data_IF_790520963291
#
_entry.id   IF_790520963291
#
_cell.length_a   1.000
_cell.length_b   1.000
_cell.length_c   1.000
_cell.angle_alpha   90.00
_cell.angle_beta   90.00
_cell.angle_gamma   90.00
#
_symmetry.space_group_name_H-M   'P 1'
#
loop_
_entity.id
_entity.type
_entity.pdbx_description
1 polymer ?
#
# COMPACT_ATOMS: atom_id res chain seq x y z
N UNK A 1 45.68 -20.10 -26.53
CA UNK A 1 44.60 -19.66 -27.17
C UNK A 1 43.51 -19.60 -26.23
N UNK A 2 43.27 -18.14 -26.52
CA UNK A 2 42.16 -17.50 -25.67
C UNK A 2 40.86 -17.90 -25.84
N UNK A 3 39.93 -18.59 -25.62
CA UNK A 3 38.70 -18.42 -25.69
C UNK A 3 38.05 -17.04 -25.74
N UNK A 4 37.76 -16.24 -26.98
CA UNK A 4 37.34 -15.08 -26.87
C UNK A 4 35.42 -15.57 -26.80
N UNK A 5 35.01 -15.77 -25.55
CA UNK A 5 33.53 -16.04 -25.53
C UNK A 5 33.31 -14.55 -26.12
N UNK A 6 32.97 -14.45 -27.31
CA UNK A 6 31.62 -13.74 -27.74
C UNK A 6 30.45 -13.86 -26.97
N UNK A 7 30.24 -12.96 -25.76
CA UNK A 7 29.02 -13.04 -25.12
C UNK A 7 27.68 -12.49 -25.80
N UNK A 8 26.89 -13.41 -26.33
CA UNK A 8 25.99 -12.97 -27.48
C UNK A 8 25.57 -11.95 -26.40
N UNK A 9 25.11 -11.46 -25.33
CA UNK A 9 24.75 -10.31 -24.61
C UNK A 9 25.49 -9.09 -24.51
N UNK A 10 26.64 -9.16 -25.05
CA UNK A 10 27.41 -8.09 -24.87
C UNK A 10 26.93 -6.54 -25.37
N UNK A 11 26.09 -6.74 -25.95
CA UNK A 11 25.31 -5.50 -26.71
C UNK A 11 24.51 -4.80 -25.84
N UNK A 12 23.50 -6.00 -24.95
CA UNK A 12 22.74 -5.38 -23.94
C UNK A 12 23.42 -4.90 -22.89
N UNK A 13 24.14 -3.36 -22.98
CA UNK A 13 24.58 -2.29 -21.95
C UNK A 13 23.63 -2.72 -20.37
N UNK A 14 25.10 -2.54 -19.16
CA UNK A 14 24.35 -3.20 -18.29
C UNK A 14 22.93 -2.76 -17.65
N UNK A 15 21.98 -3.64 -17.82
CA UNK A 15 20.69 -3.35 -17.57
C UNK A 15 20.61 -2.87 -15.82
N UNK A 16 19.75 -1.97 -15.88
CA UNK A 16 19.09 -1.60 -14.09
C UNK A 16 18.67 -2.42 -13.80
N UNK A 17 19.26 -2.45 -12.56
CA UNK A 17 18.49 -3.81 -11.61
C UNK A 17 16.65 -3.31 -11.52
N UNK A 18 16.48 -4.51 -11.97
CA UNK A 18 14.80 -4.15 -12.38
C UNK A 18 13.96 -5.51 -11.35
N UNK A 19 12.81 -4.73 -10.81
CA UNK A 19 12.00 -5.46 -9.99
C UNK A 19 11.57 -7.09 -10.71
N UNK A 20 11.89 -8.04 -10.24
CA UNK A 20 11.25 -9.77 -11.03
C UNK A 20 11.81 -9.38 -11.80
N UNK A 21 12.90 -9.13 -12.55
CA UNK A 21 13.60 -9.85 -13.38
C UNK A 21 12.81 -9.58 -14.76
N UNK A 22 13.57 -10.21 -15.44
CA UNK A 22 13.08 -10.21 -17.64
C UNK A 22 11.97 -11.41 -17.36
N UNK A 23 10.58 -10.63 -17.71
CA UNK A 23 9.42 -11.38 -18.39
C UNK A 23 10.09 -12.72 -19.13
N UNK A 24 9.57 -14.03 -18.90
CA UNK A 24 10.42 -15.02 -19.39
C UNK A 24 8.32 -16.16 -19.70
N UNK A 25 8.89 -17.07 -20.67
CA UNK A 25 7.82 -18.15 -20.45
C UNK A 25 7.44 -18.76 -19.10
N UNK A 26 8.36 -19.08 -18.54
CA UNK A 26 7.91 -19.53 -17.14
C UNK A 26 6.72 -18.57 -16.53
N UNK A 27 7.10 -17.11 -16.30
CA UNK A 27 6.55 -15.98 -16.26
C UNK A 27 4.79 -15.70 -16.58
N UNK A 28 4.28 -16.95 -17.37
CA UNK A 28 3.28 -16.79 -18.35
C UNK A 28 2.08 -16.95 -17.65
N UNK A 29 2.07 -18.24 -17.00
CA UNK A 29 1.32 -18.41 -15.80
C UNK A 29 0.77 -17.76 -14.35
N UNK A 30 1.75 -17.29 -13.89
CA UNK A 30 1.60 -16.95 -12.73
C UNK A 30 1.50 -15.55 -13.36
N UNK A 31 1.62 -14.92 -13.72
CA UNK A 31 1.56 -13.15 -14.31
C UNK A 31 -0.38 -13.78 -15.02
N UNK A 32 -1.23 -14.41 -15.03
CA UNK A 32 -2.49 -14.72 -15.89
C UNK A 32 -2.81 -14.96 -14.28
N UNK A 33 -2.47 -15.73 -13.46
CA UNK A 33 -3.00 -15.83 -11.96
C UNK A 33 -3.40 -14.58 -11.35
N UNK A 34 -2.32 -13.75 -10.98
CA UNK A 34 -2.33 -12.69 -10.34
C UNK A 34 -3.25 -11.53 -11.47
N UNK A 35 -3.28 -11.61 -12.65
CA UNK A 35 -4.14 -10.58 -13.38
C UNK A 35 -5.65 -11.40 -13.05
N UNK A 36 -5.67 -12.55 -13.35
CA UNK A 36 -7.54 -12.57 -13.12
C UNK A 36 -7.98 -12.48 -11.48
N UNK A 37 -6.47 -12.82 -10.33
CA UNK A 37 -6.76 -12.67 -8.57
C UNK A 37 -6.98 -11.03 -8.80
N UNK A 38 -6.35 -10.18 -8.91
CA UNK A 38 -6.97 -8.88 -9.08
C UNK A 38 -8.30 -8.38 -10.12
N UNK A 39 -8.09 -9.50 -11.07
CA UNK A 39 -9.69 -9.12 -11.48
C UNK A 39 -11.14 -9.38 -10.67
N UNK A 40 -10.69 -10.31 -10.34
CA UNK A 40 -11.61 -10.69 -9.00
C UNK A 40 -12.01 -9.44 -7.69
N UNK A 41 -10.77 -9.01 -8.00
CA UNK A 41 -10.27 -8.13 -6.54
C UNK A 41 -11.32 -6.91 -6.85
N UNK A 42 -11.54 -6.45 -8.47
CA UNK A 42 -11.72 -5.28 -8.82
C UNK A 42 -13.33 -4.91 -8.23
N UNK A 43 -14.25 -6.16 -8.94
CA UNK A 43 -15.43 -6.03 -8.13
C UNK A 43 -15.86 -5.21 -6.78
N UNK A 44 -15.06 -5.55 -6.30
CA UNK A 44 -14.88 -5.44 -4.53
C UNK A 44 -14.98 -4.40 -3.67
N UNK A 45 -13.40 -3.90 -4.83
CA UNK A 45 -13.25 -2.29 -4.70
C UNK A 45 -13.75 -1.67 -5.28
N UNK A 46 -14.36 -2.15 -6.31
CA UNK A 46 -15.85 -0.84 -6.68
C UNK A 46 -17.00 -0.78 -5.70
N UNK A 47 -17.26 -1.55 -5.55
CA UNK A 47 -18.49 -2.15 -4.24
C UNK A 47 -18.06 -1.62 -3.24
N UNK A 48 -16.95 -1.66 -2.70
CA UNK A 48 -16.66 -0.50 -1.36
C UNK A 48 -16.61 0.95 -1.63
N UNK A 49 -15.94 1.37 -2.54
CA UNK A 49 -15.73 2.78 -3.20
C UNK A 49 -17.31 3.04 -3.32
N UNK A 50 -18.01 2.30 -3.93
CA UNK A 50 -19.54 2.73 -4.01
C UNK A 50 -20.46 3.22 -2.88
N UNK A 51 -19.92 2.03 -1.50
CA UNK A 51 -20.56 1.87 -0.59
C UNK A 51 -20.12 3.26 0.76
N UNK A 52 -18.92 4.00 0.16
CA UNK A 52 -18.05 4.63 0.85
C UNK A 52 -18.40 6.14 0.48
N UNK A 53 -19.70 6.40 -0.72
CA UNK A 53 -19.48 7.42 -1.25
C UNK A 53 -20.11 8.77 -0.63
N UNK A 54 -20.24 8.63 0.61
CA UNK A 54 -20.65 9.32 1.73
C UNK A 54 -19.88 8.46 2.97
N UNK A 55 -18.51 9.13 3.66
CA UNK A 55 -18.10 10.47 3.72
C UNK A 55 -16.82 10.30 2.69
N UNK A 56 -16.85 11.73 1.43
CA UNK A 56 -16.06 11.71 0.64
C UNK A 56 -14.60 11.46 0.69
N UNK A 57 -13.98 11.80 2.08
CA UNK A 57 -12.37 11.48 2.16
C UNK A 57 -12.10 9.94 2.20
N UNK A 58 -13.16 8.76 2.32
CA UNK A 58 -13.15 8.03 2.34
C UNK A 58 -13.43 7.52 0.98
N UNK A 59 -14.30 7.93 0.65
CA UNK A 59 -14.78 7.47 -0.79
C UNK A 59 -12.87 7.58 -1.65
N UNK A 60 -12.53 8.71 -1.76
CA UNK A 60 -11.07 8.99 -2.37
C UNK A 60 -10.11 8.42 -1.87
N UNK A 61 -10.18 7.49 -0.70
CA UNK A 61 -9.52 6.64 -0.13
C UNK A 61 -9.38 5.06 -1.03
N UNK A 62 -10.80 4.85 -1.16
CA UNK A 62 -11.01 3.60 -2.16
C UNK A 62 -10.98 3.65 -3.46
N UNK A 63 -11.18 5.15 -3.77
CA UNK A 63 -10.70 5.43 -5.53
C UNK A 63 -9.89 4.73 -5.69
N UNK A 64 -8.70 5.55 -5.01
CA UNK A 64 -7.25 5.22 -4.67
C UNK A 64 -6.98 3.33 -4.98
N UNK A 65 -7.51 2.73 -3.90
CA UNK A 65 -7.44 1.50 -4.15
C UNK A 65 -7.10 0.69 -5.72
N UNK A 66 -9.22 1.06 -6.07
CA UNK A 66 -9.41 0.77 -6.81
C UNK A 66 -8.66 1.21 -7.84
N UNK A 67 -8.38 2.24 -8.28
CA UNK A 67 -6.89 2.53 -9.19
C UNK A 67 -5.50 1.55 -9.14
N UNK A 68 -5.11 1.10 -7.88
CA UNK A 68 -4.48 0.52 -7.69
C UNK A 68 -4.49 -1.38 -8.04
N UNK A 69 -5.53 -1.46 -7.88
CA UNK A 69 -6.10 -3.02 -8.49
C UNK A 69 -6.02 -3.22 -10.38
N UNK A 70 -6.97 -2.07 -10.56
CA UNK A 70 -6.47 -1.87 -12.47
C UNK A 70 -5.39 -1.78 -12.73
N UNK A 71 -4.56 -0.84 -12.02
CA UNK A 71 -2.71 -0.73 -12.32
C UNK A 71 -2.26 -2.31 -12.48
N UNK A 72 -2.66 -3.09 -11.37
CA UNK A 72 -1.94 -4.33 -11.45
C UNK A 72 -3.03 -5.45 -12.33
N UNK A 73 -3.78 -4.79 -12.65
CA UNK A 73 -4.69 -5.92 -14.01
C UNK A 73 -3.18 -5.72 -14.87
N UNK A 74 -3.19 -3.97 -15.39
CA UNK A 74 -2.75 -3.84 -16.34
C UNK A 74 -0.65 -4.53 -15.86
N UNK A 75 -0.25 -4.44 -15.01
CA UNK A 75 0.87 -4.96 -14.62
C UNK A 75 0.87 -6.15 -15.05
N UNK A 76 0.25 -7.33 -14.58
CA UNK A 76 0.23 -8.80 -14.95
C UNK A 76 0.40 -9.09 -16.15
N UNK A 77 -1.19 -8.27 -16.78
CA UNK A 77 -1.49 -8.65 -18.44
C UNK A 77 -0.37 -8.06 -19.47
N UNK A 78 0.51 -6.45 -19.31
CA UNK A 78 1.45 -6.48 -19.77
C UNK A 78 2.50 -7.89 -19.89
N UNK A 79 3.02 -8.18 -18.62
CA UNK A 79 3.75 -9.31 -18.35
C UNK A 79 3.49 -10.37 -18.56
N UNK A 80 2.69 -11.16 -18.82
CA UNK A 80 2.24 -12.45 -19.37
C UNK A 80 2.33 -12.06 -21.01
N UNK A 81 1.95 -10.80 -21.71
CA UNK A 81 2.42 -10.86 -23.26
C UNK A 81 3.95 -10.58 -23.38
N UNK A 82 4.67 -10.12 -22.65
CA UNK A 82 5.83 -10.09 -22.43
C UNK A 82 6.52 -11.39 -22.19
N UNK A 83 6.01 -11.81 -21.42
CA UNK A 83 6.58 -13.82 -20.90
C UNK A 83 5.84 -14.45 -22.63
N UNK A 84 4.56 -14.45 -23.27
CA UNK A 84 4.46 -14.80 -24.08
C UNK A 84 5.41 -14.66 -25.36
N UNK A 85 5.64 -13.57 -26.09
CA UNK A 85 6.30 -13.16 -27.07
C UNK A 85 7.69 -13.03 -26.78
N UNK A 86 8.27 -13.95 -25.58
CA UNK A 86 9.78 -13.43 -24.84
C UNK A 86 10.53 -15.00 -25.75
N UNK A 87 11.39 -14.54 -27.05
CA UNK A 87 12.12 -16.02 -26.96
C UNK A 87 13.21 -15.53 -26.75
N UNK A 88 14.00 -16.14 -25.76
CA UNK A 88 15.64 -16.73 -25.24
C UNK A 88 16.27 -17.16 -26.18
N UNK A 89 17.56 -16.89 -27.13
CA UNK A 89 17.94 -15.71 -26.14
C UNK A 89 18.36 -14.76 -27.23
N UNK A 90 17.22 -15.13 -28.65
CA UNK A 90 17.47 -13.70 -29.67
C UNK A 90 16.44 -12.91 -29.02
N UNK A 91 15.64 -12.33 -28.42
CA UNK A 91 15.04 -11.39 -28.23
C UNK A 91 14.08 -11.26 -26.53
N UNK A 92 15.05 -11.07 -25.67
CA UNK A 92 14.20 -11.15 -24.08
C UNK A 92 13.70 -9.92 -23.72
N UNK A 93 13.44 -8.92 -24.50
CA UNK A 93 12.46 -8.00 -24.24
C UNK A 93 12.03 -7.58 -25.51
N UNK A 94 10.67 -8.00 -25.82
CA UNK A 94 10.18 -8.00 -27.23
C UNK A 94 9.64 -6.32 -27.30
N UNK A 95 9.10 -5.81 -26.63
CA UNK A 95 8.73 -4.28 -26.45
C UNK A 95 8.81 -3.55 -25.07
N UNK A 96 10.40 -2.94 -25.32
CA UNK A 96 10.77 -1.97 -24.57
C UNK A 96 10.12 -1.06 -23.94
N UNK A 97 8.40 -0.11 -24.67
CA UNK A 97 7.59 0.20 -23.94
C UNK A 97 6.99 -0.60 -23.40
N UNK A 98 6.25 -1.45 -22.96
CA UNK A 98 5.71 -2.42 -22.38
C UNK A 98 5.88 -2.59 -21.29
N UNK A 99 7.74 -2.42 -21.39
CA UNK A 99 8.41 -3.54 -20.10
C UNK A 99 8.73 -2.25 -19.24
N UNK A 100 8.89 -0.70 -20.09
CA UNK A 100 9.23 0.17 -19.26
C UNK A 100 8.10 0.79 -18.86
N UNK A 101 6.60 0.79 -19.30
CA UNK A 101 5.30 0.78 -18.47
C UNK A 101 4.99 -0.61 -17.31
N UNK A 102 5.35 -1.02 -17.49
CA UNK A 102 5.69 -2.49 -16.48
C UNK A 102 6.07 -2.06 -15.46
N UNK A 103 7.45 -1.48 -15.40
CA UNK A 103 8.27 -1.34 -14.61
C UNK A 103 7.92 -0.25 -13.80
N UNK A 104 7.41 0.38 -14.09
CA UNK A 104 6.89 2.35 -13.99
C UNK A 104 5.37 1.78 -12.75
N UNK A 105 4.31 1.29 -13.10
CA UNK A 105 3.43 0.67 -12.36
C UNK A 105 3.74 -0.22 -11.35
N UNK A 106 4.62 -1.19 -11.24
CA UNK A 106 5.14 -2.02 -10.51
C UNK A 106 5.81 -0.91 -9.20
N UNK A 107 6.67 -0.28 -9.71
CA UNK A 107 7.25 0.75 -8.76
C UNK A 107 5.60 1.57 -8.01
N UNK A 108 5.32 2.27 -8.72
CA UNK A 108 4.20 3.72 -7.85
C UNK A 108 3.38 2.38 -7.15
N UNK A 109 2.86 1.68 -7.51
CA UNK A 109 1.53 0.87 -7.04
C UNK A 109 1.66 0.45 -5.35
N UNK A 110 2.56 -0.24 -4.78
CA UNK A 110 2.77 -0.22 -2.92
C UNK A 110 2.72 1.21 -2.78
N UNK A 111 3.21 1.74 -3.20
CA UNK A 111 3.36 3.61 -2.41
C UNK A 111 1.74 3.91 -2.30
N UNK A 112 0.77 3.38 -3.09
CA UNK A 112 -0.54 3.71 -2.53
C UNK A 112 -1.42 3.07 -2.01
N UNK A 113 -0.60 2.03 -1.51
CA UNK A 113 -1.05 1.05 -0.68
C UNK A 113 -0.33 1.56 0.65
N UNK A 114 0.27 2.09 0.75
CA UNK A 114 0.99 3.07 1.94
C UNK A 114 0.31 3.96 2.42
N UNK A 115 0.35 4.62 1.29
CA UNK A 115 -0.59 5.71 1.92
C UNK A 115 -2.11 5.69 2.09
N UNK A 116 -2.88 4.71 1.13
CA UNK A 116 -3.77 3.99 2.47
C UNK A 116 -3.73 3.83 3.74
N UNK A 117 -2.82 3.38 4.22
CA UNK A 117 -2.32 2.35 5.22
C UNK A 117 -1.76 3.85 6.44
N UNK A 118 -1.59 5.19 5.95
CA UNK A 118 -1.71 6.24 6.49
C UNK A 118 -2.99 6.76 6.95
N UNK A 119 -3.72 7.24 5.98
CA UNK A 119 -5.03 7.59 6.20
C UNK A 119 -6.22 6.71 7.03
N UNK A 120 -6.13 4.87 7.01
CA UNK A 120 -6.24 4.18 8.19
C UNK A 120 -6.22 4.35 9.58
N UNK A 121 -4.37 4.70 9.85
CA UNK A 121 -3.94 4.51 10.99
C UNK A 121 -4.00 6.21 11.38
N UNK A 122 -4.71 6.80 10.49
CA UNK A 122 -4.78 8.59 10.89
C UNK A 122 -6.26 8.71 11.03
N UNK A 123 -7.21 7.88 11.03
CA UNK A 123 -8.45 7.61 10.86
C UNK A 123 -8.67 6.82 12.80
N UNK A 124 -7.48 6.21 12.31
CA UNK A 124 -7.88 5.32 13.91
C UNK A 124 -7.13 6.04 15.49
N UNK A 125 -6.39 6.84 15.01
CA UNK A 125 -5.72 7.45 15.81
C UNK A 125 -6.77 8.72 16.53
N UNK A 126 -7.23 9.53 15.17
CA UNK A 126 -8.28 10.38 15.75
C UNK A 126 -9.89 10.04 16.37
N UNK A 127 -10.15 9.26 16.80
CA UNK A 127 -11.48 8.08 17.09
C UNK A 127 -11.96 9.52 18.38
N UNK A 128 -13.18 9.27 17.91
CA UNK A 128 -14.24 10.12 18.93
C UNK A 128 -14.78 9.33 19.57
N UNK A 129 -15.15 8.13 19.54
CA UNK A 129 -16.10 7.27 20.15
C UNK A 129 -15.74 6.36 21.73
N UNK A 130 -14.25 7.24 22.01
CA UNK A 130 -13.81 6.57 23.41
C UNK A 130 -13.80 7.67 24.10
N UNK A 131 -14.37 7.82 25.77
CA UNK A 131 -14.64 8.60 26.87
C UNK A 131 -13.94 9.39 26.21
N UNK A 132 -13.91 11.07 26.74
CA UNK A 132 -12.98 11.92 26.82
C UNK A 132 -11.64 12.08 28.11
N UNK A 133 -11.67 11.29 29.11
CA UNK A 133 -11.14 11.17 30.19
C UNK A 133 -10.01 10.08 29.04
N UNK A 134 -10.36 8.81 28.36
CA UNK A 134 -9.57 7.73 27.87
C UNK A 134 -8.90 8.29 25.94
N UNK A 135 -9.45 9.81 25.80
CA UNK A 135 -9.08 9.94 24.57
C UNK A 135 -7.47 10.24 24.54
N UNK A 136 -6.46 9.57 23.19
CA UNK A 136 -5.47 9.94 22.99
C UNK A 136 -5.28 11.60 23.03
N UNK A 137 -3.66 11.80 23.57
CA UNK A 137 -3.36 13.40 23.95
C UNK A 137 -3.33 13.95 22.17
N UNK A 138 -3.47 13.18 21.40
CA UNK A 138 -3.56 13.50 19.83
C UNK A 138 -5.06 13.71 19.39
N UNK A 139 -5.76 12.80 20.34
CA UNK A 139 -6.95 13.17 19.57
C UNK A 139 -7.53 14.28 20.56
N UNK A 140 -7.11 14.93 21.33
CA UNK A 140 -7.42 16.27 21.89
C UNK A 140 -7.03 17.61 21.12
N UNK A 141 -7.17 18.82 20.79
CA UNK A 141 -6.58 19.54 20.49
C UNK A 141 -5.07 20.11 20.04
N UNK A 142 -4.43 20.04 21.40
CA UNK A 142 -3.00 20.40 21.84
C UNK A 142 -2.37 19.15 20.86
N UNK A 143 -2.58 17.99 20.58
CA UNK A 143 -1.65 16.80 20.05
C UNK A 143 -2.18 16.91 18.50
N UNK A 144 -3.25 17.33 18.23
CA UNK A 144 -3.38 17.21 17.05
C UNK A 144 -2.39 17.76 16.26
N UNK A 145 -2.22 18.85 16.66
CA UNK A 145 -1.10 19.73 15.57
C UNK A 145 0.49 18.68 14.91
N UNK A 146 0.93 17.95 15.89
CA UNK A 146 2.13 17.09 16.33
C UNK A 146 2.09 16.26 15.36
N UNK A 147 0.78 15.42 15.70
CA UNK A 147 0.44 14.27 14.79
C UNK A 147 0.22 14.39 12.81
N UNK A 148 -0.63 15.60 12.93
CA UNK A 148 -0.65 16.01 11.73
C UNK A 148 0.35 16.02 10.77
N UNK A 149 1.63 16.93 12.03
CA UNK A 149 2.41 17.50 10.85
C UNK A 149 3.61 15.83 11.09
N UNK A 150 3.59 14.69 11.18
CA UNK A 150 3.82 13.30 11.22
C UNK A 150 3.56 12.92 9.77
N UNK A 151 1.93 12.88 9.92
CA UNK A 151 1.11 12.25 8.60
C UNK A 151 1.82 13.05 7.88
N UNK A 152 0.87 14.24 7.46
CA UNK A 152 2.11 15.37 6.51
C UNK A 152 3.27 14.98 5.47
N UNK A 153 4.24 14.95 6.64
CA UNK A 153 5.63 14.18 6.15
C UNK A 153 5.50 13.15 5.81
N UNK A 154 4.55 12.11 6.36
CA UNK A 154 4.57 10.63 5.40
C UNK A 154 4.40 10.98 4.02
N UNK A 155 2.84 11.47 4.03
CA UNK A 155 2.58 11.73 2.73
C UNK A 155 3.52 12.49 1.19
N UNK A 156 4.20 13.31 2.25
CA UNK A 156 5.39 14.42 1.18
C UNK A 156 6.36 13.30 1.01
N UNK A 157 6.53 12.80 1.33
CA UNK A 157 7.60 11.14 1.53
C UNK A 157 6.93 10.41 0.41
N UNK A 158 5.77 10.22 0.53
CA UNK A 158 5.49 9.26 -0.62
C UNK A 158 5.18 9.98 -1.83
N UNK A 159 4.74 11.04 -1.85
CA UNK A 159 4.79 11.97 -3.39
C UNK A 159 6.20 12.18 -3.77
N UNK A 160 7.14 12.37 -2.80
CA UNK A 160 8.85 12.70 -3.03
C UNK A 160 9.35 11.41 -3.85
N UNK A 161 8.35 10.00 -3.55
CA UNK A 161 9.09 8.51 -4.06
C UNK A 161 8.30 8.67 -5.27
N UNK A 162 7.03 8.83 -5.71
CA UNK A 162 6.16 8.84 -6.91
C UNK A 162 6.93 9.85 -7.79
N UNK A 163 7.42 10.93 -7.33
CA UNK A 163 8.15 12.15 -8.29
C UNK A 163 9.67 11.03 -8.73
N UNK A 164 10.13 11.20 -7.82
CA UNK A 164 11.67 10.03 -8.04
C UNK A 164 11.45 8.81 -8.85
N UNK A 165 10.60 8.07 -8.59
CA UNK A 165 10.49 7.05 -9.64
C UNK A 165 9.53 7.37 -11.06
N UNK A 166 8.51 8.40 -11.28
CA UNK A 166 8.58 8.82 -12.37
C UNK A 166 9.98 9.41 -13.37
N UNK A 167 10.79 9.67 -12.40
CA UNK A 167 12.08 10.78 -13.39
C UNK A 167 12.52 9.32 -13.83
N UNK A 168 13.02 8.44 -12.61
CA UNK A 168 13.67 7.52 -13.29
C UNK A 168 13.32 6.63 -14.51
N UNK A 169 11.69 6.70 -14.23
CA UNK A 169 11.36 5.88 -15.79
C UNK A 169 11.63 6.47 -17.05
N UNK A 170 11.50 8.04 -17.01
CA UNK A 170 11.74 9.06 -17.83
C UNK A 170 12.67 9.05 -18.56
N UNK A 171 13.94 8.81 -17.86
CA UNK A 171 15.46 8.33 -18.20
C UNK A 171 16.01 6.64 -18.49
N UNK A 172 14.96 6.20 -18.38
CA UNK A 172 15.16 4.12 -18.46
C UNK A 172 15.67 4.11 -20.17
N UNK A 173 15.30 4.99 -20.93
CA UNK A 173 15.88 4.18 -22.68
C UNK A 173 16.92 4.80 -22.39
N UNK A 174 17.32 5.76 -21.80
CA UNK A 174 18.87 6.54 -22.39
C UNK A 174 19.80 5.55 -21.11
N UNK A 175 19.41 4.98 -19.72
CA UNK A 175 19.58 4.41 -19.17
C UNK A 175 20.43 3.12 -19.70
N UNK A 176 20.16 2.17 -20.87
CA UNK A 176 20.19 1.58 -21.71
C UNK A 176 21.98 1.39 -22.32
N UNK A 177 22.29 2.46 -22.84
CA UNK A 177 23.19 2.96 -23.99
C UNK A 177 24.52 4.29 -23.09
N UNK A 178 23.64 4.32 -21.89
CA UNK A 178 24.74 5.22 -20.80
C UNK A 178 24.64 4.81 -19.64
N UNK A 179 26.24 4.20 -19.19
CA UNK A 179 26.70 3.83 -17.75
C UNK A 179 26.15 4.75 -16.66
N UNK A 180 26.03 5.99 -16.50
CA UNK A 180 26.19 7.60 -16.29
C UNK A 180 24.36 7.56 -15.73
N UNK A 181 23.83 7.09 -16.84
CA UNK A 181 22.40 6.92 -16.93
C UNK A 181 21.85 6.06 -16.36
N UNK A 182 22.12 4.97 -16.06
CA UNK A 182 21.85 4.21 -15.69
C UNK A 182 22.10 4.01 -14.10
N UNK A 183 23.09 4.42 -13.93
CA UNK A 183 23.62 4.78 -12.43
C UNK A 183 22.61 5.48 -11.70
N UNK A 184 22.29 6.91 -12.50
CA UNK A 184 21.16 8.12 -11.94
C UNK A 184 20.09 7.44 -11.67
N UNK A 185 19.27 6.63 -12.67
CA UNK A 185 18.14 5.62 -12.72
C UNK A 185 18.29 4.82 -11.12
N UNK A 186 19.24 4.05 -11.23
CA UNK A 186 19.53 3.04 -9.93
C UNK A 186 19.18 3.73 -8.55
N UNK A 187 19.87 4.91 -8.61
CA UNK A 187 20.17 5.90 -7.65
C UNK A 187 18.36 6.26 -7.07
N UNK A 188 17.85 6.98 -8.06
CA UNK A 188 16.77 7.42 -8.49
C UNK A 188 15.42 6.62 -7.77
N UNK A 189 15.81 5.46 -8.39
CA UNK A 189 15.25 4.39 -7.30
C UNK A 189 15.38 3.87 -5.94
N UNK A 190 16.47 3.67 -5.58
CA UNK A 190 17.09 3.34 -4.27
C UNK A 190 16.42 4.75 -3.36
N UNK A 191 16.60 5.20 -3.80
CA UNK A 191 16.41 6.84 -2.48
C UNK A 191 14.57 6.50 -2.40
N UNK A 192 13.70 6.28 -3.88
CA UNK A 192 12.36 5.97 -3.83
C UNK A 192 12.03 5.04 -2.88
N UNK A 193 12.56 4.04 -3.31
CA UNK A 193 12.20 3.02 -2.41
C UNK A 193 12.24 2.90 -1.03
N UNK A 194 13.31 3.30 -0.59
CA UNK A 194 14.33 3.79 0.70
C UNK A 194 13.12 4.91 1.50
N UNK A 195 12.51 5.74 1.30
CA UNK A 195 11.53 6.72 1.39
C UNK A 195 10.59 6.03 1.62
N UNK A 196 9.74 4.95 1.11
CA UNK A 196 8.70 4.38 1.39
C UNK A 196 8.57 3.33 2.56
N UNK A 197 9.88 2.66 2.45
CA UNK A 197 10.48 1.62 3.60
C UNK A 197 10.42 2.50 4.66
N UNK A 198 10.81 3.13 4.86
CA UNK A 198 11.10 4.51 5.75
C UNK A 198 9.09 4.85 6.15
N UNK A 199 8.35 5.10 5.92
CA UNK A 199 7.01 5.28 5.99
C UNK A 199 6.62 4.00 6.43
N UNK A 200 6.68 2.70 6.24
CA UNK A 200 6.10 1.49 6.15
C UNK A 200 6.83 1.35 7.82
N UNK A 201 7.64 1.38 7.97
CA UNK A 201 8.64 1.13 9.46
C UNK A 201 8.22 2.02 10.36
N UNK A 202 7.54 3.27 10.11
CA UNK A 202 6.94 4.40 11.06
C UNK A 202 5.45 3.77 11.10
N UNK A 203 4.90 3.05 10.43
CA UNK A 203 3.51 2.87 10.08
C UNK A 203 3.75 1.67 11.30
N UNK A 204 4.15 0.43 11.26
CA UNK A 204 4.68 0.07 12.41
C UNK A 204 4.75 0.20 13.60
N UNK A 205 5.86 1.51 13.25
CA UNK A 205 6.55 1.60 15.01
C UNK A 205 5.26 2.06 15.57
N UNK A 206 4.56 3.22 15.23
CA UNK A 206 3.43 3.76 15.59
C UNK A 206 2.18 3.30 16.20
N UNK A 207 1.70 2.22 14.91
CA UNK A 207 0.76 1.24 15.51
C UNK A 207 1.01 0.58 16.79
N UNK A 208 2.50 0.20 16.79
CA UNK A 208 3.33 -1.21 18.09
C UNK A 208 2.72 -0.25 18.85
N UNK A 209 3.50 1.17 19.55
CA UNK A 209 3.48 2.22 20.43
C UNK A 209 1.72 2.57 20.19
N UNK A 210 0.88 2.53 19.70
CA UNK A 210 -0.35 2.77 20.03
C UNK A 210 -0.97 1.16 20.73
N UNK A 211 -0.62 0.09 20.12
CA UNK A 211 -1.21 -1.41 20.83
C UNK A 211 -0.48 -1.16 22.27
N UNK A 212 1.05 -0.32 22.84
CA UNK A 212 1.35 -0.83 23.99
C UNK A 212 0.88 0.65 24.80
N UNK A 213 0.91 1.59 24.49
CA UNK A 213 0.65 2.89 25.42
C UNK A 213 -1.17 3.03 25.55
N UNK A 214 -2.18 2.92 24.24
CA UNK A 214 -3.56 3.16 24.04
C UNK A 214 -4.49 2.06 23.86
N UNK A 215 -4.08 0.52 24.42
CA UNK A 215 -4.44 -0.41 24.66
C UNK A 215 -6.34 -0.43 24.14
N UNK A 216 -6.63 0.84 25.14
CA UNK A 216 -8.22 1.18 25.01
C UNK A 216 -9.23 1.46 23.74
N UNK A 217 -7.96 2.11 22.68
CA UNK A 217 -8.43 2.33 21.45
C UNK A 217 -9.25 1.20 20.72
N UNK A 218 -8.90 -0.38 21.25
CA UNK A 218 -9.01 -1.46 20.84
C UNK A 218 -7.95 -1.91 20.14
N UNK A 219 -7.94 -3.04 20.68
CA UNK A 219 -6.62 -4.37 20.95
C UNK A 219 -6.25 -4.48 19.46
N UNK A 220 -7.83 -5.38 18.74
CA UNK A 220 -7.68 -6.47 17.54
C UNK A 220 -7.59 -4.89 16.59
N UNK A 221 -8.16 -3.69 16.44
CA UNK A 221 -8.20 -2.92 15.60
C UNK A 221 -6.86 -2.54 15.11
N UNK A 222 -6.05 -2.20 16.49
CA UNK A 222 -4.50 -1.81 16.23
C UNK A 222 -3.25 -2.68 15.84
N UNK A 223 -4.01 -4.12 16.35
CA UNK A 223 -3.57 -5.18 15.81
C UNK A 223 -3.37 -5.63 14.76
N UNK A 224 -4.94 -5.93 13.70
CA UNK A 224 -5.18 -5.59 12.79
C UNK A 224 -4.59 -4.76 11.61
N UNK A 225 -3.89 -3.32 12.29
CA UNK A 225 -3.64 -2.63 11.72
C UNK A 225 -2.07 -2.59 11.44
N UNK A 226 -1.29 -3.10 12.33
CA UNK A 226 0.12 -3.50 12.90
C UNK A 226 0.33 -4.71 11.61
N UNK A 227 -0.43 -5.63 11.83
CA UNK A 227 -0.25 -7.12 10.77
C UNK A 227 -0.30 -6.69 9.50
N UNK A 228 -1.32 -6.06 9.02
CA UNK A 228 -1.23 -5.42 7.51
C UNK A 228 -0.41 -5.10 7.49
N UNK A 229 0.46 -4.03 8.01
CA UNK A 229 1.33 -2.95 7.95
C UNK A 229 2.62 -3.43 7.88
N UNK A 230 3.11 -4.52 8.39
CA UNK A 230 4.30 -5.94 8.69
C UNK A 230 3.84 -6.54 7.22
N UNK A 231 2.89 -6.55 6.66
CA UNK A 231 2.71 -7.45 5.51
C UNK A 231 3.13 -6.27 4.29
N UNK A 232 2.67 -5.55 4.53
CA UNK A 232 3.25 -4.17 3.19
C UNK A 232 4.50 -3.49 3.40
N UNK A 233 5.32 -3.76 4.50
CA UNK A 233 6.85 -3.45 4.48
C UNK A 233 7.80 -4.59 3.95
N UNK A 234 7.23 -5.86 3.50
CA UNK A 234 7.91 -6.88 2.99
C UNK A 234 8.18 -5.95 1.75
N UNK A 235 7.13 -5.67 0.68
CA UNK A 235 7.45 -5.13 -0.64
C UNK A 235 8.55 -4.28 -0.71
N UNK A 236 8.65 -3.08 -0.19
CA UNK A 236 9.22 -2.04 -0.20
C UNK A 236 11.11 -2.42 0.21
N UNK A 237 10.91 -3.87 0.77
CA UNK A 237 12.41 -4.31 1.90
C UNK A 237 12.87 -5.07 0.35
N UNK A 238 12.21 -6.18 -0.26
CA UNK A 238 12.38 -6.77 -1.38
C UNK A 238 12.67 -6.26 -2.25
N UNK A 239 11.66 -4.93 -2.60
CA UNK A 239 12.14 -4.14 -3.73
C UNK A 239 13.91 -3.47 -3.51
N UNK A 240 14.47 -2.97 -2.20
CA UNK A 240 15.19 -2.43 -2.16
C UNK A 240 16.05 -3.00 -2.16
N UNK A 241 16.11 -4.62 -1.54
CA UNK A 241 16.66 -5.67 -2.03
C UNK A 241 17.24 -6.44 -3.68
N UNK A 242 15.86 -6.35 -4.81
CA UNK A 242 16.46 -5.90 -5.77
C UNK A 242 17.01 -5.27 -6.60
N UNK A 243 16.67 -3.87 -6.21
CA UNK A 243 17.42 -2.67 -7.22
C UNK A 243 18.67 -2.49 -6.41
N UNK A 244 18.75 -2.95 -5.12
CA UNK A 244 20.49 -2.73 -4.74
C UNK A 244 21.19 -3.87 -5.46
N UNK A 245 20.75 -5.14 -6.05
CA UNK A 245 21.43 -6.36 -6.41
C UNK A 245 21.96 -5.74 -8.01
N UNK A 246 23.30 -5.74 -8.10
CA UNK A 246 24.05 -5.96 -9.50
C UNK A 246 23.68 -7.55 -9.72
N UNK A 247 22.42 -7.73 -10.74
CA UNK A 247 22.39 -9.00 -11.29
C UNK A 247 23.26 -8.91 -12.41
N UNK A 248 23.41 -10.47 -13.01
CA UNK A 248 24.11 -11.04 -14.22
C UNK A 248 22.30 -11.15 -14.92
N UNK A 249 22.82 -11.57 -16.11
CA UNK A 249 21.72 -11.72 -17.07
C UNK A 249 21.12 -12.87 -16.75
N UNK A 250 21.51 -13.81 -16.36
CA UNK A 250 21.37 -15.31 -15.97
C UNK A 250 20.41 -14.81 -14.89
N UNK A 251 20.88 -14.54 -13.00
CA UNK A 251 20.24 -13.58 -12.48
C UNK A 251 18.97 -13.31 -12.60
N UNK A 252 18.61 -12.88 -13.35
CA UNK A 252 17.82 -11.56 -14.02
C UNK A 252 16.03 -12.58 -14.74
N UNK A 253 17.33 -13.32 -15.54
CA UNK A 253 16.28 -14.23 -16.25
C UNK A 253 16.08 -15.84 -15.13
N UNK A 254 16.47 -15.89 -14.11
CA UNK A 254 16.58 -17.19 -13.49
C UNK A 254 14.81 -17.26 -12.58
N UNK A 255 14.55 -18.42 -12.62
CA UNK A 255 12.93 -18.72 -11.94
C UNK A 255 12.87 -18.36 -10.41
N UNK A 256 14.42 -18.56 -9.69
CA UNK A 256 14.29 -17.89 -8.66
C UNK A 256 13.72 -16.21 -8.44
N UNK A 257 14.35 -15.66 -8.92
CA UNK A 257 14.22 -13.82 -9.03
C UNK A 257 12.70 -13.45 -9.19
N UNK A 258 11.92 -14.61 -10.18
CA UNK A 258 10.50 -14.54 -10.29
C UNK A 258 9.52 -15.35 -9.39
N UNK A 259 9.81 -15.87 -9.19
CA UNK A 259 9.16 -16.79 -7.82
C UNK A 259 9.33 -15.49 -6.66
N UNK A 260 10.52 -15.12 -6.50
CA UNK A 260 10.73 -14.28 -5.10
C UNK A 260 9.51 -12.60 -5.51
N UNK A 261 9.87 -12.51 -6.99
CA UNK A 261 8.93 -11.55 -6.81
C UNK A 261 7.26 -11.66 -6.88
N UNK A 262 6.92 -13.02 -7.50
CA UNK A 262 5.70 -13.19 -7.29
C UNK A 262 4.70 -13.74 -5.81
N UNK A 263 5.90 -13.84 -4.82
CA UNK A 263 6.00 -14.04 -3.23
C UNK A 263 5.52 -12.88 -2.52
N UNK A 264 7.25 -12.26 -2.64
CA UNK A 264 7.59 -11.23 -1.51
C UNK A 264 6.66 -9.74 -2.13
N UNK A 265 6.59 -9.78 -3.65
CA UNK A 265 5.87 -8.32 -4.09
C UNK A 265 3.79 -8.89 -4.21
N UNK A 266 3.93 -9.43 -5.51
CA UNK A 266 2.15 -9.88 -6.05
C UNK A 266 1.92 -10.29 -4.76
N UNK A 267 2.08 -11.46 -4.05
CA UNK A 267 1.37 -11.89 -3.02
C UNK A 267 0.93 -10.77 -1.96
N UNK A 268 2.20 -10.32 -1.47
CA UNK A 268 2.07 -9.48 -0.51
C UNK A 268 1.05 -8.15 -0.41
N UNK A 269 1.41 -7.73 -1.56
CA UNK A 269 0.21 -6.69 -2.40
C UNK A 269 -1.45 -6.89 -2.39
N UNK A 270 -1.75 -8.31 -2.87
CA UNK A 270 -2.74 -8.89 -3.11
C UNK A 270 -3.38 -9.17 -1.59
N UNK A 271 -2.38 -9.65 -0.70
CA UNK A 271 -2.89 -9.76 0.65
C UNK A 271 -3.22 -8.43 1.26
N UNK A 272 -2.39 -7.75 1.49
CA UNK A 272 -3.06 -5.98 2.12
C UNK A 272 -4.26 -5.50 1.50
N UNK A 273 -4.00 -5.96 -0.21
CA UNK A 273 -5.30 -5.00 -0.69
C UNK A 273 -6.34 -6.36 -0.47
N UNK A 274 -6.57 -7.24 -0.52
CA UNK A 274 -7.93 -8.16 0.39
C UNK A 274 -7.80 -7.44 1.55
N UNK A 275 -6.84 -7.35 2.86
CA UNK A 275 -7.21 -7.31 4.44
C UNK A 275 -7.87 -6.29 3.95
N UNK A 276 -8.16 -5.17 3.44
CA UNK A 276 -8.42 -3.54 3.22
C UNK A 276 -9.66 -4.14 2.47
N UNK A 277 -10.37 -4.79 1.64
CA UNK A 277 -11.27 -4.62 1.38
C UNK A 277 -12.52 -5.90 2.60
N UNK A 278 -11.88 -6.57 3.38
CA UNK A 278 -12.28 -7.25 4.59
C UNK A 278 -12.89 -6.64 5.71
N UNK A 279 -12.35 -5.63 5.44
CA UNK A 279 -12.85 -4.82 6.84
C UNK A 279 -13.67 -3.31 6.60
N UNK A 280 -14.34 -3.18 7.27
CA UNK A 280 -15.71 -1.76 7.03
C UNK A 280 -14.40 -0.94 7.36
N UNK A 281 -14.30 -0.03 7.09
CA UNK A 281 -13.11 1.31 7.54
C UNK A 281 -13.71 1.52 7.98
N UNK A 282 -15.35 2.21 7.81
CA UNK A 282 -16.22 3.09 8.77
C UNK A 282 -16.09 2.93 9.76
N UNK A 283 -17.00 1.32 10.40
CA UNK A 283 -16.96 0.48 11.49
C UNK A 283 -15.94 0.47 12.38
N UNK A 284 -14.71 0.18 11.52
CA UNK A 284 -13.26 -0.10 12.71
C UNK A 284 -12.41 1.12 12.87
N UNK A 285 -12.74 1.77 12.00
CA UNK A 285 -11.61 3.20 12.11
C UNK A 285 -12.05 4.43 12.24
N UNK A 286 -13.73 4.50 12.40
CA UNK A 286 -14.37 5.51 12.69
C UNK A 286 -14.29 6.47 11.33
N UNK A 287 -13.73 5.97 10.27
CA UNK A 287 -13.25 6.83 9.18
C UNK A 287 -14.41 7.64 8.40
N UNK A 288 -14.23 8.67 8.92
CA UNK A 288 -15.37 9.67 8.21
C UNK A 288 -15.91 10.45 9.43
N UNK A 289 -15.82 9.82 10.48
CA UNK A 289 -16.37 10.79 11.81
C UNK A 289 -17.84 10.73 11.61
N UNK A 290 -18.65 11.42 12.95
CA UNK A 290 -19.31 11.57 13.55
C UNK A 290 -20.84 11.06 12.20
N UNK A 291 -20.58 11.92 10.66
CA UNK A 291 -21.33 11.40 9.51
C UNK A 291 -21.41 10.15 9.31
N UNK A 292 -20.49 9.08 9.33
CA UNK A 292 -20.69 7.78 9.17
C UNK A 292 -20.79 7.20 10.51
N UNK A 293 -21.31 7.19 11.92
CA UNK A 293 -22.13 7.22 12.91
C UNK A 293 -23.45 7.39 12.67
N UNK A 294 -23.81 8.07 11.99
CA UNK A 294 -24.78 8.85 12.39
C UNK A 294 -25.64 7.63 10.95
N UNK A 295 -25.13 7.24 9.78
CA UNK A 295 -25.42 6.39 8.99
C UNK A 295 -25.78 5.12 9.38
N UNK A 296 -25.13 4.36 10.42
CA UNK A 296 -25.11 3.18 11.12
C UNK A 296 -26.29 3.37 12.10
N UNK A 297 -26.49 4.48 12.74
CA UNK A 297 -27.47 4.53 13.72
C UNK A 297 -28.92 4.54 12.94
N UNK A 298 -28.70 5.31 11.23
CA UNK A 298 -30.36 5.47 11.55
C UNK A 298 -31.27 4.03 10.83
N UNK A 299 -29.92 3.12 10.61
CA UNK A 299 -30.53 1.86 9.92
C UNK A 299 -31.39 1.21 11.71
N UNK A 300 -30.44 1.42 12.51
CA UNK A 300 -31.56 0.37 13.71
C UNK A 300 -32.38 1.25 14.29
N UNK A 301 -34.06 1.04 13.32
CA UNK A 301 -34.71 1.41 14.38
C UNK A 301 -35.79 0.36 15.42
N UNK A 302 -34.24 0.07 16.68
CA UNK A 302 -34.69 -0.33 18.10
C UNK A 302 -35.89 0.52 18.40
N UNK A 303 -36.94 0.39 18.89
CA UNK A 303 -38.02 1.45 19.49
C UNK A 303 -36.88 1.78 20.77
N UNK A 304 -37.27 3.01 20.89
CA UNK A 304 -36.79 3.69 22.69
C UNK A 304 -37.07 2.46 23.25
N UNK A 305 -35.56 2.02 24.30
CA UNK A 305 -35.76 1.17 25.44
C UNK A 305 -36.15 2.44 26.31
N UNK A 306 -37.68 2.41 26.84
CA UNK A 306 -38.19 3.01 27.38
C UNK A 306 -37.44 3.35 28.64
N UNK A 307 -37.48 5.07 28.83
CA UNK A 307 -37.67 5.35 30.42
C UNK A 307 -38.35 4.84 31.36
N UNK A 308 -38.13 3.71 32.03
CA UNK A 308 -38.18 3.04 33.02
C UNK A 308 -37.86 2.52 34.43
N UNK A 309 -36.44 3.59 34.30
CA UNK A 309 -36.10 3.67 35.90
C UNK A 309 -34.74 4.26 36.09
N UNK A 310 -35.36 5.76 36.32
CA UNK A 310 -34.27 6.26 37.08
C UNK A 310 -34.95 7.91 37.14
N UNK A 311 -36.66 7.66 37.35
CA UNK A 311 -37.21 9.02 38.35
C UNK A 311 -37.78 8.54 39.55
N UNK A 312 -36.92 7.95 40.04
CA UNK A 312 -37.33 7.51 41.53
C UNK A 312 -36.31 7.38 42.77
N UNK A 313 -35.55 8.63 42.66
CA UNK A 313 -34.28 9.25 43.83
C UNK A 313 -34.03 10.34 43.72
N UNK A 314 -35.26 11.71 43.95
CA UNK A 314 -35.09 11.36 45.09
C UNK A 314 -35.28 13.10 45.49
N UNK A 315 -36.53 13.30 45.43
CA UNK A 315 -37.18 14.54 45.67
C UNK A 315 -37.49 14.26 47.33
N UNK A 316 -36.62 14.43 48.77
CA UNK A 316 -37.27 13.91 49.84
C UNK A 316 -35.73 15.32 50.71
N UNK A 317 -36.41 16.56 50.43
CA UNK A 317 -36.46 17.37 52.12
C UNK A 317 -36.54 18.78 51.98
N UNK A 318 -37.87 19.57 52.00
CA UNK A 318 -38.11 20.53 52.91
C UNK A 318 -38.06 20.63 53.99
N UNK A 319 -36.73 21.25 54.62
CA UNK A 319 -36.85 21.86 56.12
C UNK A 319 -35.99 22.89 56.57
N UNK A 320 -37.47 23.27 56.57
CA UNK A 320 -37.47 24.60 57.56
C UNK A 320 -36.47 24.83 58.42
N UNK A 321 -35.62 25.65 58.30
CA UNK A 321 -35.03 26.38 59.73
C UNK A 321 -35.41 28.02 60.33
N UNK A 322 -36.01 27.84 61.43
CA UNK A 322 -36.98 29.31 62.12
C UNK A 322 -35.40 29.95 62.78
#
# INVERSE_FOLDING_TARGET
MSFNTTDPYGTVGSLPSISGGIPTQPDFAPAILFCVLYGLLLPACIWRTHTYRRPLRLMWTFIRLTLFAIMRIATFGLRASEAHSASLPNNPVPNLGAFIAEQVLLGIGFIVLADLMIELLKSHMWRTDVPPAAETRWALPEGRFSLQRIVRIMHLALITAIALGIAAAAQYSGAINNASTASQVQTLRVVSVALCLAVCGLLILVSLLLLITHPHLGVYRTLYLLAVSCILVIIPAYRLSSVTASPSLAALISTDTQVKFYILQGAMEWLVSVSLILVDARIWFFAGGETAQMMLGSSTTSPPYGNGEQLALGQKNEGTYV
#
